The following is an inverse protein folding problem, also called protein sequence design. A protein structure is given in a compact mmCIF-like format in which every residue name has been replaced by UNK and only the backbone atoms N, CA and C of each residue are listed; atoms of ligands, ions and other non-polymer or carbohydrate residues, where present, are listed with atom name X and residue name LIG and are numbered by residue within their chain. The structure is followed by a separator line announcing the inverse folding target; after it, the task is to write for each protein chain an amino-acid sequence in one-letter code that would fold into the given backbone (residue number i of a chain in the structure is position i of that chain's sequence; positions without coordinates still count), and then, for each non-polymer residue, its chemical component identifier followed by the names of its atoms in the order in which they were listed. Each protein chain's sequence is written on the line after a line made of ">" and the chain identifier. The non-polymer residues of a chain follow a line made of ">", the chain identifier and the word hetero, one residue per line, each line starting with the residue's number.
data_IF_060668637326
#
_entry.id   IF_060668637326
#
_cell.length_a   1.000
_cell.length_b   1.000
_cell.length_c   1.000
_cell.angle_alpha   90.00
_cell.angle_beta   90.00
_cell.angle_gamma   90.00
#
_symmetry.space_group_name_H-M   'P 1'
#
loop_
_entity.id
_entity.type
_entity.pdbx_description
1 polymer ?
#
# COMPACT_ATOMS: atom_id res chain seq x y z
N UNK A 1 33.11 -24.53 7.13
CA UNK A 1 32.08 -23.58 6.59
C UNK A 1 30.95 -23.76 6.43
N UNK A 2 29.84 -22.96 6.69
CA UNK A 2 28.35 -23.18 6.28
C UNK A 2 28.03 -22.47 5.27
N UNK A 3 27.53 -23.17 4.34
CA UNK A 3 27.76 -22.64 2.94
C UNK A 3 26.06 -21.60 2.65
N UNK A 4 25.19 -21.87 4.24
CA UNK A 4 23.86 -21.28 4.34
C UNK A 4 23.90 -19.64 4.89
N UNK A 5 25.71 -19.36 5.10
CA UNK A 5 25.09 -17.90 6.14
C UNK A 5 26.13 -17.08 4.86
N UNK A 6 25.23 -15.84 4.92
CA UNK A 6 25.97 -14.70 4.31
C UNK A 6 27.47 -14.21 4.51
N UNK A 7 27.54 -14.38 5.83
CA UNK A 7 28.74 -14.25 6.10
C UNK A 7 29.76 -15.45 6.76
N UNK A 8 31.33 -15.34 6.38
CA UNK A 8 31.69 -16.93 6.83
C UNK A 8 32.84 -16.73 8.55
N UNK A 9 32.73 -14.96 8.13
CA UNK A 9 33.62 -14.65 9.89
C UNK A 9 32.33 -15.16 11.20
N UNK A 10 33.63 -15.41 12.06
CA UNK A 10 32.67 -15.59 13.75
C UNK A 10 32.91 -14.55 14.35
N UNK A 11 31.91 -13.85 15.24
CA UNK A 11 32.05 -12.76 16.01
C UNK A 11 32.70 -13.38 17.65
N UNK A 12 34.01 -13.45 18.35
CA UNK A 12 34.15 -13.45 19.71
C UNK A 12 33.64 -12.48 20.55
N UNK A 13 32.62 -13.09 21.36
CA UNK A 13 31.93 -12.37 21.86
C UNK A 13 32.92 -11.75 23.65
N UNK A 14 33.11 -10.37 23.31
CA UNK A 14 34.02 -9.68 24.70
C UNK A 14 33.21 -9.59 26.08
N UNK A 15 31.95 -8.69 25.35
CA UNK A 15 31.25 -8.53 26.67
C UNK A 15 29.49 -8.46 25.94
N UNK A 16 28.74 -8.67 26.75
CA UNK A 16 27.11 -8.61 26.57
C UNK A 16 26.37 -8.06 27.22
N UNK A 17 25.30 -7.13 26.76
CA UNK A 17 24.13 -6.74 27.85
C UNK A 17 22.70 -6.96 26.83
N UNK A 18 21.89 -7.43 28.02
CA UNK A 18 20.84 -7.55 27.84
C UNK A 18 20.13 -6.61 27.41
N UNK A 19 19.27 -6.19 26.26
CA UNK A 19 18.56 -4.88 25.97
C UNK A 19 16.84 -4.60 26.64
N UNK A 20 16.69 -6.37 26.56
CA UNK A 20 14.98 -6.56 26.62
C UNK A 20 15.18 -7.50 26.75
N UNK A 21 13.81 -8.42 27.63
CA UNK A 21 13.72 -9.95 28.15
C UNK A 21 12.43 -9.59 27.10
N UNK A 22 12.05 -11.78 26.93
CA UNK A 22 11.06 -11.54 25.78
C UNK A 22 10.55 -13.03 26.47
N UNK A 23 9.65 -13.12 26.46
CA UNK A 23 8.18 -13.83 26.50
C UNK A 23 8.83 -15.23 25.67
N UNK A 24 8.34 -16.65 26.09
CA UNK A 24 8.12 -17.17 25.16
C UNK A 24 7.70 -17.16 23.81
N UNK A 25 8.23 -17.57 22.59
CA UNK A 25 7.14 -17.00 21.46
C UNK A 25 6.49 -17.91 20.70
N UNK A 26 5.00 -17.36 20.35
CA UNK A 26 4.02 -18.37 20.08
C UNK A 26 4.03 -19.17 18.86
N UNK A 27 5.45 -19.46 18.25
CA UNK A 27 5.56 -20.06 16.89
C UNK A 27 7.28 -19.38 16.71
N UNK A 28 7.43 -20.42 15.68
CA UNK A 28 8.94 -19.97 15.35
C UNK A 28 9.58 -18.77 14.31
N UNK A 29 9.91 -17.79 14.04
CA UNK A 29 10.10 -16.81 13.55
C UNK A 29 10.61 -17.51 12.14
N UNK A 30 11.85 -18.25 11.99
CA UNK A 30 12.72 -18.34 10.67
C UNK A 30 11.54 -19.82 10.11
N UNK A 31 10.34 -20.27 10.72
CA UNK A 31 9.45 -21.88 9.79
C UNK A 31 7.88 -21.08 10.15
N UNK A 32 7.57 -20.62 8.76
CA UNK A 32 6.25 -19.95 8.86
C UNK A 32 5.22 -20.78 9.06
N UNK A 33 5.58 -22.12 8.40
CA UNK A 33 4.74 -23.46 8.42
C UNK A 33 4.80 -23.84 10.24
N UNK A 34 5.43 -23.33 11.17
CA UNK A 34 5.12 -23.87 12.26
C UNK A 34 3.95 -23.53 13.44
N UNK A 35 2.69 -22.63 12.49
CA UNK A 35 1.23 -21.88 13.06
C UNK A 35 0.56 -22.01 11.78
N UNK A 36 -0.81 -22.10 12.20
CA UNK A 36 -1.56 -21.52 11.14
C UNK A 36 -1.61 -20.40 11.12
N UNK A 37 -2.16 -19.68 9.96
CA UNK A 37 -2.42 -18.84 9.22
C UNK A 37 -2.97 -17.71 10.31
N UNK A 38 -4.47 -18.12 10.92
CA UNK A 38 -5.18 -17.27 11.95
C UNK A 38 -4.41 -17.15 12.63
N UNK A 39 -3.30 -17.72 13.67
CA UNK A 39 -1.94 -17.47 14.48
C UNK A 39 -1.21 -16.57 14.62
N UNK A 40 -0.78 -16.39 12.96
CA UNK A 40 0.09 -15.84 12.85
C UNK A 40 -0.43 -14.34 12.33
N UNK A 41 -1.51 -14.01 11.88
CA UNK A 41 -2.11 -13.09 11.59
C UNK A 41 -2.81 -12.48 13.14
N UNK A 42 -2.81 -13.25 14.53
CA UNK A 42 -3.09 -12.64 15.61
C UNK A 42 -2.01 -11.80 15.98
N UNK A 43 -0.44 -12.38 15.63
CA UNK A 43 0.90 -12.02 15.86
C UNK A 43 1.36 -11.72 14.77
N UNK A 44 1.11 -10.87 14.32
CA UNK A 44 1.20 -10.28 12.67
C UNK A 44 2.79 -9.39 13.32
N UNK A 45 2.77 -8.53 14.04
CA UNK A 45 4.21 -7.92 14.50
C UNK A 45 5.26 -9.27 14.79
N UNK A 46 5.29 -10.05 14.95
CA UNK A 46 5.74 -11.43 15.06
C UNK A 46 6.14 -11.72 13.58
N UNK A 47 5.30 -12.44 13.09
CA UNK A 47 5.70 -12.92 12.06
C UNK A 47 6.13 -11.63 10.61
N UNK A 48 6.01 -10.41 10.77
CA UNK A 48 6.64 -9.60 9.85
C UNK A 48 8.01 -9.25 10.29
N UNK A 49 8.83 -10.23 11.27
CA UNK A 49 10.17 -10.44 11.17
C UNK A 49 10.71 -11.41 10.49
N UNK A 50 10.19 -12.20 10.31
CA UNK A 50 10.34 -13.72 8.89
C UNK A 50 11.16 -12.60 7.64
N UNK A 51 12.25 -13.40 6.94
CA UNK A 51 13.00 -12.52 5.78
C UNK A 51 12.19 -12.16 4.75
N UNK A 52 11.09 -13.76 4.55
CA UNK A 52 10.56 -13.30 3.26
C UNK A 52 9.38 -12.28 3.30
N UNK A 53 8.77 -11.93 4.63
CA UNK A 53 7.74 -10.93 5.03
C UNK A 53 8.67 -9.44 4.70
N UNK A 54 9.51 -9.16 5.44
CA UNK A 54 10.39 -8.13 5.53
C UNK A 54 11.09 -7.69 3.91
N UNK A 55 11.33 -8.91 2.68
CA UNK A 55 11.71 -8.82 1.87
C UNK A 55 10.40 -7.99 0.79
N UNK A 56 9.36 -8.58 1.04
CA UNK A 56 8.26 -8.44 0.61
C UNK A 56 7.60 -6.33 0.37
N UNK A 57 7.87 -5.96 2.10
CA UNK A 57 7.51 -4.85 2.35
C UNK A 57 9.13 -4.21 2.17
N UNK A 58 10.15 -4.52 1.52
CA UNK A 58 10.73 -3.53 1.51
C UNK A 58 10.68 -3.28 -0.18
N UNK A 59 10.52 -4.60 -1.14
CA UNK A 59 10.71 -5.07 -2.12
C UNK A 59 9.33 -3.55 -2.65
N UNK A 60 7.93 -4.09 -1.72
CA UNK A 60 6.81 -2.58 -2.16
C UNK A 60 7.56 -1.51 -1.82
N UNK A 61 8.03 -1.34 -0.69
CA UNK A 61 8.67 0.30 -0.45
C UNK A 61 9.90 0.91 -1.61
N UNK A 62 10.87 -0.29 -2.57
CA UNK A 62 11.39 0.10 -3.59
C UNK A 62 10.59 0.31 -4.47
N UNK A 63 9.57 -0.11 -4.76
CA UNK A 63 8.49 0.47 -6.18
C UNK A 63 7.77 1.08 -6.01
N UNK A 64 7.54 1.75 -5.04
CA UNK A 64 6.76 3.19 -4.86
C UNK A 64 7.55 3.93 -5.13
N UNK A 65 9.02 3.97 -4.43
CA UNK A 65 10.21 5.45 -4.46
C UNK A 65 10.43 5.33 -6.18
N UNK A 66 10.35 4.33 -7.17
CA UNK A 66 10.70 3.82 -8.49
C UNK A 66 9.53 4.54 -9.13
N UNK A 67 8.29 3.87 -9.20
CA UNK A 67 7.38 4.57 -9.55
C UNK A 67 7.27 5.82 -9.45
N UNK A 68 7.58 6.55 -8.04
CA UNK A 68 7.60 7.97 -8.31
C UNK A 68 8.83 8.83 -9.14
N UNK A 69 9.58 8.43 -8.49
CA UNK A 69 11.07 8.73 -9.51
C UNK A 69 10.61 8.45 -10.98
N UNK A 70 9.97 7.82 -11.39
CA UNK A 70 9.79 7.33 -12.88
C UNK A 70 9.04 8.85 -13.20
N UNK A 71 7.59 8.56 -12.02
CA UNK A 71 6.50 9.71 -13.04
C UNK A 71 6.95 10.93 -12.49
N UNK A 72 7.67 11.51 -11.65
CA UNK A 72 8.11 13.25 -11.07
C UNK A 72 9.27 13.50 -12.51
N UNK A 73 9.88 12.30 -13.07
CA UNK A 73 10.85 12.55 -13.95
C UNK A 73 10.44 12.40 -15.75
N UNK A 74 8.56 12.27 -15.38
CA UNK A 74 8.24 12.36 -16.92
C UNK A 74 6.98 13.50 -16.63
N UNK A 75 7.40 14.51 -15.48
CA UNK A 75 6.56 16.16 -15.38
C UNK A 75 5.65 15.71 -15.12
N UNK A 76 4.86 14.73 -14.02
CA UNK A 76 4.02 14.08 -13.80
C UNK A 76 4.16 14.60 -11.55
N UNK A 77 2.78 15.42 -11.30
CA UNK A 77 2.54 16.34 -9.85
C UNK A 77 2.23 14.84 -9.39
N UNK A 78 2.53 14.68 -8.07
CA UNK A 78 1.51 13.77 -7.14
C UNK A 78 0.77 14.55 -6.17
N UNK A 79 -0.42 14.38 -6.31
CA UNK A 79 -1.22 15.90 -5.32
C UNK A 79 -2.41 14.38 -4.60
N UNK A 80 -2.11 15.34 -3.61
CA UNK A 80 -3.25 14.57 -2.88
C UNK A 80 -4.80 14.71 -2.86
N UNK A 81 -5.80 13.62 -3.14
CA UNK A 81 -6.65 14.21 -3.10
C UNK A 81 -7.74 13.63 -1.64
N UNK A 82 -9.06 14.13 -1.36
CA UNK A 82 -9.98 14.18 -0.10
C UNK A 82 -9.96 12.56 0.11
N UNK A 83 -9.91 11.74 1.07
CA UNK A 83 -10.61 10.71 1.71
C UNK A 83 -12.49 10.79 1.75
N UNK A 84 -12.85 11.51 2.24
CA UNK A 84 -13.98 12.03 2.78
C UNK A 84 -14.65 13.07 2.05
N UNK A 85 -15.70 12.09 0.64
CA UNK A 85 -16.26 12.34 -0.41
C UNK A 85 -17.75 12.10 -0.37
N UNK A 86 -18.07 12.76 -1.00
CA UNK A 86 -19.80 12.66 -1.24
C UNK A 86 -19.85 11.53 -1.72
N UNK A 87 -20.62 10.64 -1.16
CA UNK A 87 -21.49 9.25 -2.28
C UNK A 87 -22.07 9.37 -3.58
N UNK A 88 -21.91 8.95 -4.43
CA UNK A 88 -21.94 8.80 -5.58
C UNK A 88 -22.92 7.58 -5.88
N UNK A 89 -24.30 7.51 -6.14
CA UNK A 89 -25.40 6.16 -6.24
C UNK A 89 -24.82 5.40 -7.65
N UNK A 90 -23.90 5.16 -7.87
CA UNK A 90 -23.40 5.14 -9.57
C UNK A 90 -22.43 4.07 -9.25
N UNK A 91 -21.89 3.13 -8.87
CA UNK A 91 -20.90 2.45 -8.41
C UNK A 91 -20.79 0.89 -7.52
N UNK A 92 -19.93 0.76 -7.03
CA UNK A 92 -19.82 -0.58 -6.18
C UNK A 92 -20.35 -0.07 -4.80
N UNK A 93 -20.77 -0.89 -3.81
CA UNK A 93 -21.02 -0.07 -2.38
C UNK A 93 -19.56 0.30 -1.66
N UNK A 94 -20.27 1.89 -1.31
CA UNK A 94 -19.03 2.72 -0.30
C UNK A 94 -19.11 2.40 1.02
N UNK A 95 -18.21 2.64 1.83
CA UNK A 95 -17.81 2.78 3.39
C UNK A 95 -18.41 4.01 3.17
N UNK A 96 -19.91 3.72 4.55
CA UNK A 96 -19.88 5.36 4.87
C UNK A 96 -19.54 6.09 6.11
N UNK A 97 -18.88 6.70 6.22
CA UNK A 97 -18.71 8.10 7.55
C UNK A 97 -19.23 8.51 8.24
N UNK A 98 -20.48 8.75 9.04
CA UNK A 98 -21.19 8.80 9.90
C UNK A 98 -20.76 10.38 10.15
N UNK A 99 -21.42 11.82 9.36
CA UNK A 99 -21.40 13.18 10.19
C UNK A 99 -21.54 13.69 11.38
N UNK A 100 -20.84 14.37 12.00
CA UNK A 100 -21.05 14.66 13.58
C UNK A 100 -21.84 15.69 13.55
N UNK A 101 -20.97 16.57 12.38
CA UNK A 101 -21.87 17.92 12.03
C UNK A 101 -23.17 18.56 11.98
N UNK A 102 -23.32 16.98 10.75
CA UNK A 102 -23.68 17.28 9.62
C UNK A 102 -25.05 15.98 9.92
N UNK A 103 -25.95 16.23 10.69
CA UNK A 103 -26.85 15.36 11.64
C UNK A 103 -27.65 14.45 9.95
N UNK A 104 -28.06 13.20 9.89
CA UNK A 104 -28.49 12.67 9.09
C UNK A 104 -27.91 12.83 7.90
N UNK A 105 -26.49 13.26 7.55
CA UNK A 105 -25.58 13.05 5.97
C UNK A 105 -23.95 12.37 6.75
N UNK A 106 -23.60 12.06 5.62
CA UNK A 106 -22.85 10.81 5.40
C UNK A 106 -21.48 11.35 4.91
N UNK A 107 -20.33 10.76 4.56
CA UNK A 107 -19.27 10.83 3.90
C UNK A 107 -19.09 9.76 3.75
N UNK A 108 -18.44 9.07 2.37
CA UNK A 108 -18.19 8.03 1.63
C UNK A 108 -16.36 8.36 1.80
N UNK A 109 -16.09 6.87 1.52
CA UNK A 109 -14.83 6.51 1.19
C UNK A 109 -14.26 6.37 -0.25
N UNK A 110 -13.78 7.02 -0.84
CA UNK A 110 -13.23 6.50 -2.47
C UNK A 110 -12.88 4.84 -2.67
N UNK A 111 -13.86 4.53 -3.82
CA UNK A 111 -13.46 3.74 -4.51
C UNK A 111 -11.70 3.72 -5.38
N UNK A 112 -12.08 5.36 -6.02
CA UNK A 112 -10.89 5.84 -6.41
C UNK A 112 -10.71 7.13 -6.29
N UNK A 113 -9.86 7.92 -7.16
CA UNK A 113 -9.97 9.86 -6.89
C UNK A 113 -10.41 10.41 -8.30
N UNK A 114 -11.49 9.16 -9.06
CA UNK A 114 -11.93 9.22 -10.26
C UNK A 114 -12.59 10.88 -10.29
N UNK A 115 -13.22 11.38 -9.56
CA UNK A 115 -13.85 12.88 -9.57
C UNK A 115 -12.56 13.99 -9.66
N UNK A 116 -11.88 13.54 -8.98
CA UNK A 116 -10.76 14.91 -8.08
C UNK A 116 -9.82 14.74 -9.65
N UNK A 117 -9.02 13.48 -10.08
CA UNK A 117 -8.18 13.44 -11.05
C UNK A 117 -8.78 14.39 -12.45
N UNK A 118 -10.29 13.96 -12.54
CA UNK A 118 -11.00 14.96 -13.87
C UNK A 118 -10.90 16.31 -12.99
N UNK A 119 -11.20 16.86 -12.28
CA UNK A 119 -11.11 18.03 -11.86
C UNK A 119 -9.42 18.90 -11.81
N UNK A 120 -8.90 18.06 -11.72
CA UNK A 120 -6.96 18.26 -11.73
C UNK A 120 -7.38 18.45 -12.71
N UNK A 121 -7.46 17.55 -14.21
CA UNK A 121 -7.28 17.99 -15.50
C UNK A 121 -8.12 19.17 -16.32
N UNK A 122 -9.55 19.47 -15.90
CA UNK A 122 -9.59 21.07 -16.22
C UNK A 122 -9.36 21.92 -15.58
N UNK A 123 -8.40 21.68 -14.24
CA UNK A 123 -7.74 23.36 -13.61
C UNK A 123 -6.26 23.48 -14.31
N UNK A 124 -6.13 22.53 -15.38
CA UNK A 124 -4.43 22.73 -15.85
C UNK A 124 -3.51 21.97 -14.97
N UNK A 125 -3.65 20.96 -14.65
CA UNK A 125 -2.49 20.18 -14.06
C UNK A 125 -2.66 18.94 -15.13
N UNK A 126 -1.73 19.40 -16.25
CA UNK A 126 -1.19 18.82 -17.75
C UNK A 126 -1.24 16.79 -17.12
N UNK A 127 -0.48 16.53 -16.03
CA UNK A 127 0.08 15.30 -15.83
C UNK A 127 -0.30 15.09 -14.49
N UNK A 128 -0.84 14.05 -13.73
CA UNK A 128 -1.01 14.07 -12.31
C UNK A 128 -0.97 12.59 -11.68
N UNK A 129 -0.46 12.37 -10.71
CA UNK A 129 -0.79 10.95 -10.20
C UNK A 129 -0.78 11.04 -8.93
N UNK A 130 -1.35 9.56 -7.86
CA UNK A 130 -1.16 9.84 -6.94
C UNK A 130 -1.30 8.06 -6.29
N UNK A 131 -0.06 7.54 -5.48
CA UNK A 131 -0.27 6.69 -4.41
C UNK A 131 -1.32 6.42 -3.64
N UNK A 132 -2.45 5.94 -3.95
CA UNK A 132 -3.63 6.46 -2.82
C UNK A 132 -4.66 4.83 -2.24
N UNK A 133 -4.99 5.14 -1.52
CA UNK A 133 -5.66 4.44 -0.78
C UNK A 133 -7.34 4.48 -1.20
N UNK A 134 -7.84 3.51 -1.29
CA UNK A 134 -9.10 3.35 -2.21
C UNK A 134 -10.19 2.24 -1.42
N UNK A 135 -10.91 2.09 -1.24
CA UNK A 135 -11.69 1.57 -0.40
C UNK A 135 -13.01 1.01 -1.02
N UNK A 136 -13.17 -0.20 -0.67
CA UNK A 136 -14.43 -0.94 -1.83
C UNK A 136 -15.47 -1.93 -1.02
N UNK A 137 -16.83 -1.63 -0.42
CA UNK A 137 -17.87 -2.66 0.84
C UNK A 137 -18.37 -3.54 0.11
N UNK A 138 -17.33 -4.84 -1.14
CA UNK A 138 -17.67 -5.68 -1.67
C UNK A 138 -17.43 -6.76 -0.72
N UNK A 139 -17.84 -7.88 -1.23
CA UNK A 139 -17.88 -9.24 -0.76
C UNK A 139 -16.57 -9.55 -1.16
N UNK A 140 -16.13 -10.29 0.30
CA UNK A 140 -14.55 -10.53 0.43
C UNK A 140 -13.67 -11.94 -0.69
N UNK A 141 -12.99 -11.88 -1.51
CA UNK A 141 -12.44 -12.65 -1.81
C UNK A 141 -10.82 -12.76 -1.96
N UNK A 142 -10.41 -14.19 -1.98
CA UNK A 142 -8.73 -14.49 -1.43
C UNK A 142 -7.80 -13.43 -1.73
N UNK A 143 -8.18 -12.20 -2.82
CA UNK A 143 -6.95 -11.29 -3.29
C UNK A 143 -7.52 -9.85 -2.95
N UNK A 144 -8.90 -10.20 -2.87
CA UNK A 144 -9.53 -8.70 -2.43
C UNK A 144 -9.79 -8.67 -0.96
N UNK A 145 -8.97 -7.11 -0.79
CA UNK A 145 -9.25 -6.62 0.74
C UNK A 145 -10.06 -5.61 0.36
N UNK A 146 -10.79 -4.88 1.33
CA UNK A 146 -11.60 -3.70 1.53
C UNK A 146 -10.85 -2.31 1.39
N UNK A 147 -9.96 -2.52 1.83
CA UNK A 147 -8.58 -1.60 1.66
C UNK A 147 -7.71 -1.90 1.08
N UNK A 148 -7.47 -1.15 -0.26
CA UNK A 148 -6.18 -0.86 -0.88
C UNK A 148 -5.43 -0.21 -1.54
N UNK A 149 -4.38 -0.25 -2.17
CA UNK A 149 -3.72 0.62 -2.64
C UNK A 149 -3.90 0.84 -4.21
N UNK A 150 -3.64 1.92 -4.84
CA UNK A 150 -3.49 2.25 -6.28
C UNK A 150 -2.74 2.66 -6.42
N UNK A 151 -1.68 2.87 -7.40
CA UNK A 151 -1.27 4.01 -8.42
C UNK A 151 -2.41 4.45 -9.28
N UNK A 152 -3.20 6.09 -9.46
CA UNK A 152 -3.55 6.27 -9.84
C UNK A 152 -2.90 7.40 -10.74
N UNK A 153 -3.46 7.62 -11.86
CA UNK A 153 -2.65 8.57 -12.90
C UNK A 153 -3.61 8.87 -14.28
N UNK A 154 -3.69 10.56 -14.72
CA UNK A 154 -4.73 11.39 -15.45
C UNK A 154 -3.53 11.73 -16.28
N UNK A 155 -3.90 12.35 -17.42
CA UNK A 155 -2.88 13.28 -18.29
C UNK A 155 -4.08 14.07 -19.40
N UNK A 156 -3.75 14.96 -19.43
CA UNK A 156 -4.58 16.10 -20.54
C UNK A 156 -3.63 16.42 -21.79
N UNK A 157 -4.30 16.13 -22.55
CA UNK A 157 -4.29 16.68 -24.46
C UNK A 157 -3.45 15.18 -24.72
N UNK A 158 -3.87 13.80 -24.31
CA UNK A 158 -3.41 12.63 -24.79
C UNK A 158 -4.15 11.92 -25.28
N UNK A 159 -4.01 10.80 -26.41
CA UNK A 159 -4.60 9.95 -26.90
C UNK A 159 -4.40 8.70 -26.48
N UNK A 160 -5.17 7.62 -26.63
CA UNK A 160 -5.32 6.41 -26.02
C UNK A 160 -3.77 5.38 -25.87
N UNK A 161 -2.71 5.54 -26.94
CA UNK A 161 -1.62 4.96 -27.67
C UNK A 161 -0.29 5.68 -26.83
N UNK A 162 -0.85 6.92 -26.40
CA UNK A 162 0.35 8.07 -25.68
C UNK A 162 -0.07 7.18 -24.08
N UNK A 163 -1.46 7.01 -23.70
CA UNK A 163 -1.62 6.43 -22.37
C UNK A 163 -0.78 4.99 -22.15
N UNK A 164 -1.14 4.09 -23.05
CA UNK A 164 -0.82 2.40 -23.04
C UNK A 164 0.83 2.77 -23.39
N UNK A 165 1.43 3.45 -23.68
CA UNK A 165 3.10 3.67 -23.89
C UNK A 165 3.77 4.16 -22.73
N UNK A 166 2.71 5.21 -21.91
CA UNK A 166 3.21 5.03 -20.68
C UNK A 166 3.06 4.15 -20.02
N UNK A 167 1.95 3.80 -19.61
CA UNK A 167 1.97 2.41 -18.65
C UNK A 167 2.82 1.29 -18.54
N UNK A 168 3.07 0.81 -20.24
CA UNK A 168 4.49 -0.19 -20.37
C UNK A 168 5.48 0.48 -20.24
N UNK A 169 6.00 1.52 -19.78
CA UNK A 169 7.26 2.00 -19.82
C UNK A 169 7.38 2.09 -17.98
N UNK A 170 6.29 2.36 -17.39
CA UNK A 170 6.43 2.50 -15.95
C UNK A 170 6.26 0.72 -15.03
#
# INVERSE_FOLDING_TARGET
>A
MNPNLKREDEVVISDHLMLNEASPLPFVIHDRESAEEDLRLKYRYLELRMDVLQHNILTRHKTYQATRSFLSDHDFVEVETPVLMKSTPEGARDYLVPSRIHQGQFYALPQSPQIYKQILMISGYDRYFQIVKCFRDEDLRADRQPEFTQIDIEMSFVDEEDVFTNRERI
#
